data_IF_753774643428
#
_entry.id   IF_753774643428
#
_cell.length_a   1.000
_cell.length_b   1.000
_cell.length_c   1.000
_cell.angle_alpha   90.00
_cell.angle_beta   90.00
_cell.angle_gamma   90.00
#
_symmetry.space_group_name_H-M   'P 1'
#
loop_
_entity.id
_entity.type
_entity.pdbx_description
1 polymer ?
#
# COMPACT_ATOMS: atom_id res chain seq x y z
N UNK A 1 -13.42 13.50 -14.65
CA UNK A 1 -12.08 14.01 -14.57
C UNK A 1 -11.36 13.29 -15.55
N UNK A 2 -10.11 13.94 -16.18
CA UNK A 2 -9.69 13.38 -17.39
C UNK A 2 -8.35 12.83 -16.38
N UNK A 3 -7.69 11.78 -16.84
CA UNK A 3 -6.62 11.26 -16.48
C UNK A 3 -5.11 12.65 -16.82
N UNK A 4 -5.48 13.93 -17.45
CA UNK A 4 -4.66 14.53 -17.65
C UNK A 4 -4.52 15.01 -16.45
N UNK A 5 -6.01 15.99 -16.06
CA UNK A 5 -6.11 16.58 -15.22
C UNK A 5 -5.20 16.20 -13.99
N UNK A 6 -5.14 14.97 -13.63
CA UNK A 6 -4.36 14.19 -12.57
C UNK A 6 -2.83 14.45 -12.99
N UNK A 7 -2.32 14.32 -13.87
CA UNK A 7 -1.22 13.96 -14.57
C UNK A 7 -0.34 15.86 -14.37
N UNK A 8 -1.14 16.38 -15.10
CA UNK A 8 -0.87 18.10 -14.79
C UNK A 8 -0.96 18.58 -13.83
N UNK A 9 -1.71 17.99 -12.71
CA UNK A 9 -1.76 18.51 -11.20
C UNK A 9 -0.30 18.31 -10.50
N UNK A 10 -0.09 16.62 -10.79
CA UNK A 10 1.42 16.33 -10.18
C UNK A 10 2.49 16.88 -11.08
N UNK A 11 2.61 17.30 -11.81
CA UNK A 11 3.80 17.92 -12.84
C UNK A 11 3.67 19.45 -11.88
N UNK A 12 2.73 19.93 -12.04
CA UNK A 12 2.53 21.60 -11.43
C UNK A 12 2.74 21.37 -10.22
N UNK A 13 2.75 20.41 -9.49
CA UNK A 13 2.97 20.66 -8.23
C UNK A 13 4.29 20.27 -8.02
N UNK A 14 5.30 18.98 -8.50
CA UNK A 14 6.74 19.03 -8.79
C UNK A 14 7.64 20.30 -9.29
N UNK A 15 6.75 21.06 -9.74
CA UNK A 15 7.26 22.52 -10.73
C UNK A 15 7.47 23.44 -9.64
N UNK A 16 6.38 23.72 -8.79
CA UNK A 16 6.13 24.46 -7.45
C UNK A 16 7.06 24.50 -6.33
N UNK A 17 7.57 23.08 -6.48
CA UNK A 17 8.40 22.56 -5.01
C UNK A 17 9.96 22.70 -5.32
N UNK A 18 9.91 22.48 -6.78
CA UNK A 18 11.49 22.65 -7.60
C UNK A 18 11.93 21.20 -7.28
N UNK A 19 11.12 20.16 -7.14
CA UNK A 19 11.60 18.85 -7.35
C UNK A 19 12.66 17.97 -8.23
N UNK A 20 13.39 17.57 -7.69
CA UNK A 20 14.26 16.80 -9.00
C UNK A 20 13.37 15.99 -10.42
N UNK A 21 12.27 16.12 -10.04
CA UNK A 21 11.04 14.95 -10.92
C UNK A 21 10.98 16.22 -11.81
N UNK A 22 10.93 17.58 -11.30
CA UNK A 22 10.15 18.27 -12.48
C UNK A 22 10.82 18.99 -13.48
N UNK A 23 12.34 18.73 -13.70
CA UNK A 23 12.94 18.69 -15.09
C UNK A 23 13.36 17.62 -15.76
N UNK A 24 12.64 16.32 -15.02
CA UNK A 24 13.07 14.92 -15.75
C UNK A 24 12.09 14.11 -16.42
N UNK A 25 10.78 15.05 -16.61
CA UNK A 25 9.76 14.67 -17.78
C UNK A 25 10.16 14.66 -19.23
N UNK A 26 9.99 13.41 -19.38
CA UNK A 26 10.74 13.13 -21.00
C UNK A 26 9.62 13.51 -22.05
N UNK A 27 10.14 13.86 -23.03
CA UNK A 27 9.60 14.79 -24.30
C UNK A 27 7.82 13.44 -24.51
N UNK A 28 6.36 14.31 -24.65
CA UNK A 28 5.45 13.22 -24.66
C UNK A 28 5.54 12.16 -26.24
N UNK A 29 4.74 11.13 -26.38
CA UNK A 29 5.08 10.09 -27.56
C UNK A 29 3.76 10.18 -28.67
N UNK A 30 3.75 10.18 -29.92
CA UNK A 30 3.35 10.15 -30.29
C UNK A 30 2.06 8.81 -30.74
N UNK A 31 1.04 8.79 -31.16
CA UNK A 31 0.34 7.80 -31.27
C UNK A 31 1.26 6.32 -31.65
N UNK A 32 1.36 6.51 -33.14
CA UNK A 32 2.90 5.70 -34.34
C UNK A 32 4.14 5.12 -33.16
N UNK A 33 4.42 5.98 -32.28
CA UNK A 33 5.87 5.43 -31.53
C UNK A 33 5.23 4.63 -30.66
N UNK A 34 4.27 4.92 -29.80
CA UNK A 34 3.44 3.98 -28.72
C UNK A 34 3.07 2.58 -29.43
N UNK A 35 2.54 2.95 -30.71
CA UNK A 35 1.69 1.52 -31.43
C UNK A 35 3.03 0.63 -31.42
N UNK A 36 4.26 1.29 -32.14
CA UNK A 36 5.81 0.42 -32.59
C UNK A 36 5.87 -0.24 -31.45
N UNK A 37 6.25 0.53 -30.91
CA UNK A 37 7.13 0.12 -29.35
C UNK A 37 5.89 -1.48 -28.61
N UNK A 38 4.76 -1.13 -29.13
CA UNK A 38 3.99 -2.13 -27.88
C UNK A 38 3.47 -2.60 -28.51
N UNK A 39 4.35 -3.45 -30.34
CA UNK A 39 4.34 -4.26 -30.81
C UNK A 39 5.37 -6.20 -30.17
N UNK A 40 5.98 -4.93 -29.39
CA UNK A 40 7.04 -5.91 -28.41
C UNK A 40 5.96 -6.69 -27.25
N UNK A 41 5.04 -5.88 -27.29
CA UNK A 41 4.20 -6.69 -25.76
C UNK A 41 2.89 -7.03 -26.16
N UNK A 42 1.91 -8.69 -25.83
CA UNK A 42 1.64 -9.52 -26.46
C UNK A 42 0.06 -9.08 -26.14
N UNK A 43 -0.09 -8.34 -25.40
CA UNK A 43 -1.63 -7.87 -25.11
C UNK A 43 -2.54 -6.44 -25.64
N UNK A 44 -3.34 -6.52 -25.52
CA UNK A 44 -4.33 -5.26 -25.47
C UNK A 44 -3.87 -4.23 -24.20
N UNK A 45 -3.44 -2.82 -24.40
CA UNK A 45 -3.07 -2.11 -23.50
C UNK A 45 -4.35 -1.08 -23.28
N UNK A 46 -4.76 -0.08 -22.06
CA UNK A 46 -5.60 0.14 -21.89
C UNK A 46 -5.46 1.38 -22.35
N UNK A 47 -6.78 2.07 -22.60
CA UNK A 47 -6.43 3.70 -23.00
C UNK A 47 -5.95 5.05 -22.36
N UNK A 48 -5.81 4.36 -20.75
CA UNK A 48 -5.30 5.20 -20.08
C UNK A 48 -3.81 5.56 -20.34
N UNK A 49 -3.10 4.34 -20.30
CA UNK A 49 -2.04 3.74 -21.23
C UNK A 49 -1.30 4.64 -21.75
N UNK A 50 -2.17 4.40 -23.44
CA UNK A 50 -2.09 5.36 -23.96
C UNK A 50 -1.26 6.57 -23.69
N UNK A 51 -3.07 7.44 -23.23
CA UNK A 51 -2.81 8.61 -22.53
C UNK A 51 -1.43 8.95 -21.55
N UNK A 52 -0.84 8.20 -20.65
CA UNK A 52 -0.08 8.64 -19.94
C UNK A 52 1.63 8.83 -20.73
N UNK A 53 1.74 7.67 -21.70
CA UNK A 53 2.43 8.07 -22.73
C UNK A 53 2.29 9.36 -23.72
N UNK A 54 1.43 9.68 -24.20
CA UNK A 54 1.40 11.12 -24.80
C UNK A 54 1.53 12.10 -24.00
N UNK A 55 1.33 11.62 -22.67
CA UNK A 55 1.55 13.56 -21.74
C UNK A 55 2.82 13.41 -21.49
N UNK A 56 3.86 12.11 -21.10
CA UNK A 56 4.95 12.30 -20.94
C UNK A 56 5.63 10.81 -21.44
N UNK A 57 7.18 10.20 -21.85
CA UNK A 57 7.28 9.50 -22.00
C UNK A 57 8.05 8.88 -20.28
N UNK A 58 7.45 8.80 -19.87
CA UNK A 58 7.79 8.45 -18.45
C UNK A 58 8.58 9.87 -17.96
N UNK A 59 9.97 9.12 -16.86
CA UNK A 59 10.69 10.04 -16.39
C UNK A 59 12.30 9.49 -16.65
N UNK A 60 13.32 10.76 -16.91
CA UNK A 60 14.50 10.55 -16.79
C UNK A 60 15.76 10.38 -15.24
N UNK A 61 16.64 9.59 -15.38
CA UNK A 61 17.39 9.87 -14.94
C UNK A 61 16.81 9.58 -13.20
N UNK A 62 15.38 8.51 -13.13
CA UNK A 62 15.24 7.91 -12.32
C UNK A 62 14.37 8.70 -11.24
N UNK A 63 14.24 9.73 -11.30
CA UNK A 63 13.39 10.77 -10.99
C UNK A 63 11.94 10.36 -10.31
N UNK A 64 12.43 10.46 -8.97
CA UNK A 64 10.84 9.62 -8.44
C UNK A 64 9.86 10.39 -8.82
N UNK A 65 8.07 10.19 -9.09
CA UNK A 65 6.95 11.20 -9.23
C UNK A 65 6.77 10.67 -7.79
N UNK A 66 6.50 9.57 -6.95
CA UNK A 66 6.21 9.87 -5.41
C UNK A 66 7.30 8.70 -4.83
N UNK A 67 7.05 9.07 -3.69
CA UNK A 67 8.36 8.41 -2.64
C UNK A 67 9.01 7.90 -3.91
N UNK A 68 9.99 6.64 -4.07
CA UNK A 68 10.86 6.42 -4.25
C UNK A 68 10.59 5.88 -6.11
N UNK A 69 9.64 5.94 -6.46
CA UNK A 69 8.76 5.04 -7.56
C UNK A 69 9.18 5.85 -8.85
N UNK A 70 9.63 5.75 -9.97
CA UNK A 70 10.20 6.65 -11.33
C UNK A 70 8.76 5.90 -12.60
N UNK A 71 8.21 6.48 -12.81
CA UNK A 71 7.59 6.07 -14.38
C UNK A 71 8.22 5.93 -15.37
N UNK A 72 8.54 4.64 -15.85
CA UNK A 72 9.27 4.03 -16.99
C UNK A 72 9.24 4.88 -18.01
N UNK A 73 10.53 5.02 -18.64
CA UNK A 73 10.03 5.31 -20.07
C UNK A 73 9.44 3.72 -21.01
N UNK A 74 8.46 4.05 -22.44
CA UNK A 74 7.99 3.03 -22.73
C UNK A 74 8.27 1.94 -23.12
N UNK A 75 10.01 2.17 -23.50
CA UNK A 75 10.96 1.14 -24.20
C UNK A 75 11.26 0.61 -22.84
N UNK A 76 11.68 1.18 -21.76
CA UNK A 76 12.13 0.55 -20.43
C UNK A 76 10.93 -0.25 -20.40
N UNK A 77 10.37 0.18 -20.32
CA UNK A 77 8.99 -0.45 -19.11
C UNK A 77 8.57 -1.98 -20.13
N UNK A 78 8.89 -2.43 -21.49
CA UNK A 78 8.93 -3.19 -22.10
C UNK A 78 10.81 -3.91 -22.02
N UNK A 79 11.07 -3.46 -21.28
CA UNK A 79 12.58 -4.20 -21.36
C UNK A 79 12.51 -4.46 -20.13
N UNK A 80 12.06 -4.12 -18.85
CA UNK A 80 11.50 -4.63 -17.71
C UNK A 80 10.83 -5.62 -17.82
N UNK A 81 9.54 -5.57 -18.35
CA UNK A 81 8.21 -6.45 -18.81
C UNK A 81 8.91 -7.97 -19.07
N UNK A 82 10.24 -7.51 -20.04
CA UNK A 82 10.86 -9.19 -20.95
C UNK A 82 11.24 -9.52 -19.79
N UNK A 83 12.24 -9.10 -18.95
CA UNK A 83 13.25 -9.70 -18.02
C UNK A 83 12.22 -10.50 -16.48
N UNK A 84 11.17 -9.49 -16.60
CA UNK A 84 10.39 -10.38 -15.25
C UNK A 84 9.91 -11.29 -16.21
N UNK A 85 9.60 -11.28 -16.88
CA UNK A 85 8.78 -12.59 -17.64
C UNK A 85 9.49 -13.79 -17.86
N UNK A 86 11.23 -13.12 -18.10
CA UNK A 86 12.42 -14.37 -18.09
C UNK A 86 13.02 -14.76 -17.08
N UNK A 87 13.04 -13.92 -16.26
CA UNK A 87 12.85 -14.45 -14.35
C UNK A 87 11.63 -14.96 -13.65
N UNK A 88 10.95 -14.89 -13.93
CA UNK A 88 9.61 -15.33 -13.49
C UNK A 88 10.00 -16.34 -12.95
N UNK A 89 9.93 -16.57 -11.11
CA UNK A 89 10.18 -17.58 -10.75
C UNK A 89 8.81 -18.18 -10.47
N UNK A 90 8.87 -19.39 -10.07
CA UNK A 90 7.37 -20.35 -10.16
C UNK A 90 7.14 -20.17 -8.49
N UNK A 91 5.72 -19.96 -8.35
CA UNK A 91 5.30 -19.94 -7.12
C UNK A 91 5.37 -21.80 -6.49
N UNK A 92 4.68 -21.91 -5.07
CA UNK A 92 4.01 -22.89 -5.09
C UNK A 92 3.52 -24.56 -5.59
N UNK A 93 2.74 -23.75 -6.36
CA UNK A 93 1.83 -24.32 -7.41
C UNK A 93 2.49 -24.11 -8.27
N UNK A 94 4.03 -24.05 -8.78
CA UNK A 94 4.35 -24.40 -10.01
C UNK A 94 4.08 -23.06 -11.39
N UNK A 95 3.26 -22.23 -10.44
CA UNK A 95 2.79 -20.70 -11.39
C UNK A 95 3.86 -19.80 -11.64
N UNK A 96 4.00 -18.74 -12.89
CA UNK A 96 4.99 -18.11 -12.83
C UNK A 96 4.09 -17.14 -11.69
N UNK A 97 5.00 -16.61 -10.85
CA UNK A 97 5.10 -15.26 -9.96
C UNK A 97 4.55 -13.83 -10.71
N UNK A 98 5.06 -13.99 -12.18
CA UNK A 98 4.79 -12.61 -12.82
C UNK A 98 3.63 -13.18 -14.08
N UNK A 99 2.80 -12.45 -14.14
CA UNK A 99 1.56 -12.90 -14.70
C UNK A 99 2.18 -11.79 -15.99
N UNK A 100 1.84 -13.15 -17.43
CA UNK A 100 2.68 -12.55 -18.77
C UNK A 100 1.27 -11.16 -19.11
N UNK A 101 0.25 -10.77 -18.80
CA UNK A 101 -0.15 -9.70 -19.32
C UNK A 101 0.14 -8.48 -18.50
N UNK A 102 0.89 -8.29 -17.33
CA UNK A 102 1.31 -7.66 -16.92
C UNK A 102 2.52 -6.61 -17.52
N UNK A 103 2.44 -5.09 -17.23
CA UNK A 103 3.22 -4.53 -18.29
C UNK A 103 3.75 -3.11 -17.00
N UNK A 104 4.76 -3.52 -16.45
CA UNK A 104 5.54 -2.74 -15.14
C UNK A 104 6.03 -1.27 -15.78
N UNK A 105 5.05 -0.71 -15.00
CA UNK A 105 4.95 0.75 -15.34
C UNK A 105 5.42 2.26 -14.88
N UNK A 106 5.75 1.86 -13.06
CA UNK A 106 6.31 2.29 -12.61
C UNK A 106 7.44 1.61 -11.46
N UNK A 107 8.66 1.75 -11.08
CA UNK A 107 9.41 1.00 -10.17
C UNK A 107 10.63 1.54 -9.74
N UNK A 108 11.13 0.76 -8.74
CA UNK A 108 12.03 0.89 -7.85
C UNK A 108 12.70 0.00 -7.15
N UNK A 109 14.29 -0.38 -7.36
CA UNK A 109 15.04 -1.30 -6.69
C UNK A 109 14.40 -2.62 -7.01
N UNK A 110 13.85 -3.35 -8.22
CA UNK A 110 13.27 -4.14 -8.30
C UNK A 110 11.73 -4.56 -8.09
N UNK A 111 11.23 -3.48 -6.97
CA UNK A 111 9.55 -3.48 -6.69
C UNK A 111 9.44 -2.73 -8.09
N UNK A 112 7.93 -3.31 -8.79
CA UNK A 112 7.51 -2.78 -9.66
C UNK A 112 5.59 -2.13 -9.29
N UNK A 113 5.06 -1.00 -10.05
CA UNK A 113 3.43 -1.06 -10.28
C UNK A 113 3.54 -1.67 -11.82
N UNK A 114 2.74 -2.33 -11.93
CA UNK A 114 2.36 -3.26 -13.00
C UNK A 114 0.83 -3.28 -13.43
N UNK A 115 0.74 -2.88 -14.76
CA UNK A 115 -0.93 -2.61 -14.74
C UNK A 115 -0.86 -4.61 -15.50
N UNK A 116 -2.40 -4.82 -15.74
CA UNK A 116 -2.69 -5.85 -15.90
C UNK A 116 -3.87 -5.49 -17.27
N UNK A 117 -3.14 -5.94 -18.09
CA UNK A 117 -3.57 -5.93 -19.78
C UNK A 117 -4.22 -6.79 -20.31
N UNK A 118 -4.82 -7.95 -19.29
CA UNK A 118 -5.60 -9.15 -19.98
C UNK A 118 -7.11 -8.51 -20.07
N UNK A 119 -7.91 -9.13 -21.54
CA UNK A 119 -9.16 -8.59 -21.85
C UNK A 119 -9.77 -9.67 -21.22
N UNK A 120 -9.44 -10.98 -20.72
CA UNK A 120 -10.29 -11.36 -19.87
C UNK A 120 -10.35 -11.31 -18.38
N UNK A 121 -9.29 -10.78 -17.83
CA UNK A 121 -9.49 -10.36 -16.54
C UNK A 121 -10.58 -9.67 -15.46
N UNK A 122 -11.04 -10.13 -14.95
CA UNK A 122 -12.27 -9.62 -14.06
C UNK A 122 -11.92 -8.26 -13.23
N UNK A 123 -10.86 -7.52 -13.67
CA UNK A 123 -10.66 -6.05 -13.59
C UNK A 123 -9.32 -5.95 -14.50
N UNK A 124 -9.64 -5.56 -15.58
CA UNK A 124 -8.36 -5.04 -17.36
C UNK A 124 -8.17 -3.55 -16.65
N UNK A 125 -6.77 -3.67 -16.31
CA UNK A 125 -6.30 -2.01 -16.23
C UNK A 125 -5.61 -1.99 -14.91
N UNK A 126 -5.91 -2.49 -13.50
CA UNK A 126 -5.98 -3.09 -12.43
C UNK A 126 -4.53 -3.00 -12.56
N UNK A 127 -3.93 -2.11 -11.01
CA UNK A 127 -2.29 -2.34 -10.61
C UNK A 127 -1.73 -2.65 -9.45
N UNK A 128 -1.01 -4.16 -10.20
CA UNK A 128 -0.50 -4.73 -9.09
C UNK A 128 0.46 -4.42 -8.78
N UNK A 129 0.79 -4.12 -7.28
CA UNK A 129 2.36 -4.06 -6.93
C UNK A 129 3.06 -5.75 -6.72
N UNK A 130 4.30 -5.75 -7.42
CA UNK A 130 5.43 -6.69 -7.20
C UNK A 130 6.68 -6.34 -6.77
N UNK A 131 6.74 -7.01 -4.96
CA UNK A 131 8.68 -6.92 -4.62
C UNK A 131 9.27 -8.13 -5.09
N UNK A 132 10.03 -7.92 -4.96
CA UNK A 132 11.37 -9.28 -5.32
C UNK A 132 11.14 -10.38 -3.81
N UNK A 133 10.89 -11.48 -4.41
CA UNK A 133 10.87 -12.80 -3.29
C UNK A 133 8.82 -12.46 -3.25
N UNK A 134 8.30 -11.63 -3.08
CA UNK A 134 6.80 -11.28 -2.50
C UNK A 134 5.92 -11.71 -3.80
N UNK A 135 4.79 -12.37 -3.42
CA UNK A 135 3.39 -12.70 -4.07
C UNK A 135 3.02 -10.94 -4.20
N UNK A 136 2.69 -11.15 -5.72
CA UNK A 136 2.44 -9.77 -6.35
C UNK A 136 0.63 -9.28 -5.51
N UNK A 137 0.14 -8.12 -4.76
CA UNK A 137 -0.93 -8.02 -4.68
C UNK A 137 -1.68 -6.65 -4.97
N UNK A 138 -2.70 -6.29 -5.61
CA UNK A 138 -3.54 -5.31 -5.74
C UNK A 138 -2.91 -4.38 -5.34
N UNK A 139 -3.11 -2.96 -5.95
CA UNK A 139 -2.23 -1.47 -5.50
C UNK A 139 -3.30 -0.38 -5.27
N UNK A 140 -3.56 -0.79 -6.64
CA UNK A 140 -4.79 0.67 -7.09
C UNK A 140 -5.73 -0.03 -7.71
N UNK A 141 -7.26 0.31 -7.90
CA UNK A 141 -7.94 -0.25 -9.00
C UNK A 141 -8.07 -0.10 -10.59
N UNK A 142 -7.08 1.08 -10.86
CA UNK A 142 -6.66 1.55 -11.94
C UNK A 142 -5.91 2.68 -12.27
N UNK A 143 -5.21 2.81 -13.26
CA UNK A 143 -4.33 3.67 -13.51
C UNK A 143 -4.84 5.01 -13.21
N UNK A 144 -5.97 5.42 -13.42
CA UNK A 144 -6.81 6.57 -13.04
C UNK A 144 -6.94 6.67 -11.46
N UNK A 145 -7.36 5.95 -11.00
CA UNK A 145 -7.40 5.73 -9.48
C UNK A 145 -6.19 5.74 -8.70
N UNK A 146 -5.08 5.45 -9.02
CA UNK A 146 -3.70 5.51 -8.99
C UNK A 146 -3.36 7.40 -9.65
N UNK A 147 -3.43 7.59 -9.80
CA UNK A 147 -2.95 8.68 -10.62
C UNK A 147 -3.82 10.06 -9.52
N UNK A 148 -5.22 9.51 -9.51
CA UNK A 148 -6.15 10.54 -8.48
C UNK A 148 -5.82 10.31 -7.05
N UNK A 149 -5.29 9.24 -6.67
CA UNK A 149 -4.82 9.02 -4.71
C UNK A 149 -3.53 10.00 -5.11
N UNK A 150 -2.27 9.47 -5.80
CA UNK A 150 -1.35 10.40 -5.81
C UNK A 150 -1.77 11.79 -5.60
N UNK A 151 -2.44 12.07 -6.82
CA UNK A 151 -2.91 13.71 -6.55
C UNK A 151 -3.45 14.04 -5.28
N UNK A 152 -4.06 13.22 -4.88
CA UNK A 152 -4.96 13.64 -3.31
C UNK A 152 -3.88 13.95 -2.32
N UNK A 153 -2.56 12.54 -1.91
CA UNK A 153 -1.76 12.56 -1.38
C UNK A 153 -0.80 14.00 -1.32
N UNK A 154 -0.52 14.34 -2.43
CA UNK A 154 0.10 16.11 -2.08
C UNK A 154 -0.55 17.05 -1.80
N UNK A 155 -2.21 16.93 -2.56
CA UNK A 155 -2.78 17.86 -1.89
C UNK A 155 -3.53 18.15 -0.61
N UNK A 156 -3.24 16.61 -0.06
CA UNK A 156 -3.71 17.07 1.82
C UNK A 156 -2.24 16.54 2.48
N UNK A 157 -0.87 17.08 1.91
CA UNK A 157 0.45 16.84 2.37
C UNK A 157 0.51 15.56 3.14
N UNK A 158 -0.02 14.66 2.17
CA UNK A 158 0.41 13.11 2.48
C UNK A 158 1.89 12.93 1.92
N UNK A 159 2.03 13.42 0.67
CA UNK A 159 3.11 13.46 0.41
C UNK A 159 3.73 15.21 0.55
N UNK A 160 5.17 15.26 0.82
CA UNK A 160 5.40 16.22 1.04
C UNK A 160 7.00 16.32 1.36
N UNK A 161 7.95 17.24 1.05
CA UNK A 161 9.24 17.22 1.43
C UNK A 161 9.75 17.59 2.74
N UNK A 162 10.43 16.77 3.16
CA UNK A 162 11.33 17.27 4.47
C UNK A 162 12.16 18.05 4.56
N UNK A 163 13.01 18.05 5.66
CA UNK A 163 13.38 19.18 6.24
C UNK A 163 14.89 18.74 5.25
N UNK A 164 15.50 17.75 4.54
CA UNK A 164 16.45 17.43 4.24
C UNK A 164 15.85 17.42 2.39
N UNK A 165 14.81 18.36 2.14
CA UNK A 165 14.26 18.61 0.63
C UNK A 165 14.31 16.64 0.13
N UNK A 166 14.01 16.13 0.70
CA UNK A 166 13.46 14.88 0.60
C UNK A 166 11.76 14.33 0.11
N UNK A 167 11.50 13.75 -0.70
CA UNK A 167 10.46 13.65 -0.96
C UNK A 167 10.02 12.31 0.52
N UNK A 168 8.71 12.63 0.95
CA UNK A 168 8.52 11.57 2.25
C UNK A 168 7.15 11.75 2.70
N UNK A 169 6.55 10.47 2.77
CA UNK A 169 5.18 10.18 2.92
C UNK A 169 4.64 9.75 4.37
N UNK A 170 3.82 10.87 5.05
CA UNK A 170 3.07 10.10 5.99
C UNK A 170 1.85 8.88 5.41
N UNK A 171 2.54 8.26 5.78
CA UNK A 171 2.12 6.32 5.35
C UNK A 171 0.58 6.48 5.42
N UNK A 172 0.31 6.67 7.00
CA UNK A 172 -1.05 6.22 7.61
C UNK A 172 -1.95 6.88 6.85
N UNK A 173 -1.72 8.90 6.77
CA UNK A 173 -2.98 9.95 5.84
C UNK A 173 -2.55 9.06 4.47
N UNK A 174 -1.62 8.40 3.59
CA UNK A 174 -1.54 8.23 2.04
C UNK A 174 -2.47 7.28 2.04
N UNK A 175 -1.94 5.87 3.15
CA UNK A 175 -2.74 4.69 2.88
C UNK A 175 -4.34 5.29 3.47
N UNK A 176 -4.53 5.77 4.13
CA UNK A 176 -6.30 5.94 3.82
C UNK A 176 -6.53 6.36 2.99
N UNK A 177 -5.98 7.46 2.12
CA UNK A 177 -6.38 8.41 0.79
C UNK A 177 -6.37 7.08 0.40
N UNK A 178 -5.79 6.07 0.07
CA UNK A 178 -5.48 5.11 -1.18
C UNK A 178 -7.00 4.26 -0.78
N UNK A 179 -6.73 3.71 0.25
CA UNK A 179 -8.37 2.62 0.46
C UNK A 179 -9.21 3.52 0.11
N UNK A 180 -9.66 4.22 0.55
CA UNK A 180 -10.81 5.50 0.09
C UNK A 180 -11.48 5.49 -1.07
N UNK A 181 -10.07 5.35 -2.28
CA UNK A 181 -10.27 5.53 -3.55
C UNK A 181 -9.77 4.63 -4.51
N UNK A 182 -9.57 3.01 -3.61
CA UNK A 182 -9.27 1.90 -4.31
C UNK A 182 -9.88 1.58 -3.61
N UNK A 183 -11.34 1.33 -3.13
CA UNK A 183 -11.97 0.24 -2.44
C UNK A 183 -12.13 -1.46 -2.64
N UNK A 184 -11.43 -1.51 -3.76
CA UNK A 184 -11.41 -2.69 -4.60
C UNK A 184 -9.93 -3.50 -4.03
N UNK A 185 -9.04 -2.63 -4.34
CA UNK A 185 -7.81 -3.39 -4.27
C UNK A 185 -7.59 -3.17 -2.35
N UNK A 186 -8.10 -2.37 -2.05
CA UNK A 186 -8.06 -1.99 -0.75
C UNK A 186 -8.75 -3.30 0.24
N UNK A 187 -9.39 -3.57 -0.62
CA UNK A 187 -10.44 -5.00 -0.04
C UNK A 187 -9.93 -6.12 -0.88
N UNK A 188 -9.16 -6.54 -1.58
CA UNK A 188 -8.44 -7.65 -1.66
C UNK A 188 -7.67 -7.39 -0.61
N UNK A 189 -8.57 -8.38 0.65
CA UNK A 189 -8.00 -8.84 1.74
C UNK A 189 -7.01 -9.80 0.68
N UNK A 190 -5.79 -9.92 0.83
CA UNK A 190 -4.60 -11.23 0.61
C UNK A 190 -5.80 -12.13 1.08
N UNK A 191 -6.09 -12.73 0.04
CA UNK A 191 -7.33 -13.78 0.09
C UNK A 191 -6.55 -14.63 1.06
N UNK A 192 -7.05 -14.66 2.39
CA UNK A 192 -6.81 -15.69 3.30
C UNK A 192 -7.00 -16.89 2.54
N UNK A 193 -5.98 -17.61 2.18
CA UNK A 193 -6.43 -19.01 2.03
C UNK A 193 -7.39 -19.73 2.87
N UNK A 194 -8.45 -20.30 2.12
CA UNK A 194 -9.67 -21.12 2.56
C UNK A 194 -8.75 -21.93 3.72
N UNK A 195 -9.19 -22.24 5.25
CA UNK A 195 -8.39 -22.71 5.87
C UNK A 195 -8.50 -24.48 5.38
N UNK A 196 -7.24 -25.06 5.37
CA UNK A 196 -7.18 -26.57 5.28
C UNK A 196 -7.64 -27.24 6.32
N UNK A 197 -7.55 -26.73 7.48
CA UNK A 197 -8.34 -27.45 8.54
C UNK A 197 -8.22 -26.50 10.24
N UNK A 198 -9.08 -26.64 11.07
CA UNK A 198 -9.59 -26.05 12.00
C UNK A 198 -9.59 -26.83 13.02
N UNK A 199 -9.00 -26.61 14.18
CA UNK A 199 -8.97 -27.35 15.44
C UNK A 199 -9.44 -26.56 16.87
N UNK A 200 -10.43 -26.60 17.15
CA UNK A 200 -10.56 -26.24 18.29
C UNK A 200 -10.36 -27.14 19.95
N UNK A 201 -9.82 -26.88 20.55
CA UNK A 201 -9.33 -27.47 21.41
C UNK A 201 -9.65 -26.65 22.86
N UNK A 202 -10.15 -27.65 23.92
CA UNK A 202 -10.78 -26.95 25.73
C UNK A 202 -9.70 -27.45 25.90
N UNK A 203 -9.17 -26.64 26.43
CA UNK A 203 -8.41 -26.56 28.21
C UNK A 203 -8.96 -27.15 29.50
N UNK A 204 -8.28 -27.70 30.20
CA UNK A 204 -8.67 -28.11 31.79
C UNK A 204 -9.73 -27.14 32.34
N UNK A 205 -8.85 -25.64 32.43
CA UNK A 205 -8.96 -24.42 33.13
C UNK A 205 -10.53 -24.16 32.28
N UNK A 206 -11.10 -24.28 31.64
CA UNK A 206 -11.79 -23.97 30.80
C UNK A 206 -12.04 -22.86 29.81
N UNK A 207 -10.82 -22.61 29.57
CA UNK A 207 -10.31 -21.87 27.85
C UNK A 207 -10.00 -22.56 26.90
N UNK A 208 -9.91 -21.97 25.96
CA UNK A 208 -10.38 -22.72 25.06
C UNK A 208 -8.70 -21.91 23.65
N UNK A 209 -8.22 -22.91 22.60
CA UNK A 209 -7.78 -22.41 21.83
C UNK A 209 -8.35 -23.16 20.56
N UNK A 210 -8.47 -22.07 19.72
CA UNK A 210 -9.14 -22.45 17.63
C UNK A 210 -7.55 -22.07 17.43
N UNK A 211 -7.12 -23.36 16.55
CA UNK A 211 -5.82 -23.34 15.46
C UNK A 211 -6.58 -23.20 14.11
N UNK A 212 -6.29 -22.43 13.11
CA UNK A 212 -6.71 -21.81 12.04
C UNK A 212 -5.22 -22.84 11.26
N UNK A 213 -5.17 -23.47 10.45
CA UNK A 213 -4.10 -23.85 8.84
C UNK A 213 -4.29 -23.75 8.09
N UNK A 214 -3.70 -22.99 7.28
CA UNK A 214 -3.35 -22.56 6.01
C UNK A 214 -2.48 -23.35 4.88
N UNK A 215 -1.69 -23.82 5.85
CA UNK A 215 -0.77 -25.00 5.52
C UNK A 215 0.18 -25.48 6.71
N UNK A 216 0.83 -26.46 6.62
CA UNK A 216 1.89 -26.78 7.88
C UNK A 216 2.68 -25.99 8.74
N UNK A 217 3.00 -24.94 7.78
CA UNK A 217 3.94 -23.91 8.37
C UNK A 217 2.93 -22.46 8.72
N UNK A 218 1.84 -22.69 8.24
CA UNK A 218 1.25 -20.91 8.50
C UNK A 218 -0.16 -21.48 8.62
N UNK A 219 -0.54 -20.42 10.22
CA UNK A 219 -1.68 -21.01 10.54
C UNK A 219 -1.77 -19.82 11.87
N UNK A 220 -3.15 -19.76 12.83
CA UNK A 220 -3.11 -18.81 13.70
C UNK A 220 -3.14 -19.70 14.57
N UNK A 221 -3.40 -19.14 15.99
CA UNK A 221 -4.08 -19.87 17.07
C UNK A 221 -4.89 -18.58 17.67
N UNK A 222 -6.00 -18.63 18.11
CA UNK A 222 -6.89 -17.91 18.89
C UNK A 222 -7.06 -18.20 20.20
N UNK A 223 -6.70 -17.41 21.04
CA UNK A 223 -7.14 -18.11 22.88
C UNK A 223 -8.21 -17.56 22.60
N UNK A 224 -9.33 -18.23 23.98
CA UNK A 224 -10.31 -17.26 24.19
C UNK A 224 -10.61 -18.24 26.28
N UNK A 225 -11.09 -17.27 26.84
CA UNK A 225 -11.39 -17.04 28.18
C UNK A 225 -12.28 -18.30 28.47
N UNK A 226 -12.32 -18.49 29.49
CA UNK A 226 -13.57 -19.51 30.01
C UNK A 226 -14.95 -18.92 29.89
N UNK A 227 -14.78 -17.95 29.89
CA UNK A 227 -16.32 -16.39 29.25
C UNK A 227 -16.23 -16.35 27.82
N UNK A 228 -15.30 -17.22 26.85
CA UNK A 228 -15.47 -17.12 25.53
C UNK A 228 -14.74 -15.64 25.22
N UNK A 229 -14.02 -14.89 25.83
CA UNK A 229 -13.98 -13.59 25.32
C UNK A 229 -12.46 -14.13 25.05
N UNK A 230 -12.24 -13.36 23.55
CA UNK A 230 -10.62 -13.43 22.97
C UNK A 230 -9.78 -13.27 23.33
N UNK A 231 -8.72 -13.44 24.33
CA UNK A 231 -7.71 -13.20 25.19
C UNK A 231 -6.37 -13.18 24.48
N UNK A 232 -5.88 -13.58 23.27
CA UNK A 232 -5.02 -13.59 22.23
C UNK A 232 -5.18 -14.07 20.73
N UNK A 233 -3.97 -13.63 19.96
CA UNK A 233 -3.76 -14.41 18.57
C UNK A 233 -2.14 -14.91 18.91
N UNK A 234 -1.97 -15.95 17.96
CA UNK A 234 -0.62 -15.83 17.60
C UNK A 234 -0.75 -16.36 15.99
N UNK A 235 0.07 -15.55 15.56
CA UNK A 235 0.16 -15.73 13.89
C UNK A 235 2.00 -16.61 13.35
N UNK A 236 1.39 -17.43 12.79
CA UNK A 236 2.58 -18.08 12.20
C UNK A 236 2.88 -18.40 10.47
N UNK A 237 3.84 -17.88 9.87
CA UNK A 237 4.38 -18.19 8.66
C UNK A 237 5.88 -18.53 8.61
N UNK A 238 6.36 -19.76 7.63
CA UNK A 238 6.72 -20.44 7.44
C UNK A 238 7.37 -21.60 8.99
N UNK A 239 6.64 -21.35 9.72
CA UNK A 239 6.27 -22.29 11.37
C UNK A 239 7.26 -21.57 12.36
N UNK A 240 7.58 -20.44 11.98
CA UNK A 240 7.98 -18.89 13.05
C UNK A 240 6.90 -17.73 13.49
N UNK A 241 6.78 -17.47 14.72
CA UNK A 241 5.72 -16.95 15.30
C UNK A 241 5.93 -14.99 14.73
N UNK A 242 5.10 -14.72 13.65
CA UNK A 242 5.35 -13.70 12.98
C UNK A 242 4.92 -12.57 13.75
N UNK A 243 3.55 -12.60 14.62
CA UNK A 243 2.28 -12.18 15.57
C UNK A 243 2.22 -12.41 16.73
N UNK A 244 1.90 -11.45 17.71
CA UNK A 244 1.36 -11.87 18.65
C UNK A 244 0.16 -10.81 19.59
N UNK A 245 -0.72 -11.26 19.62
CA UNK A 245 -1.75 -10.42 20.46
C UNK A 245 -1.98 -10.55 21.48
N UNK A 246 -2.32 -9.76 22.82
CA UNK A 246 -2.72 -10.34 23.90
C UNK A 246 -3.54 -9.25 23.90
N UNK A 247 -4.95 -9.55 24.95
CA UNK A 247 -6.28 -9.05 24.66
C UNK A 247 -6.49 -9.01 26.38
N UNK A 248 -6.43 -7.42 27.12
CA UNK A 248 -7.24 -7.39 28.15
C UNK A 248 -8.49 -6.45 28.77
N UNK A 249 -9.00 -7.25 28.63
CA UNK A 249 -10.61 -6.11 29.10
C UNK A 249 -10.57 -5.10 30.29
N UNK A 250 -10.47 -3.93 30.12
CA UNK A 250 -10.65 -2.86 30.89
C UNK A 250 -12.33 -3.09 31.37
N UNK A 251 -13.17 -3.40 30.92
CA UNK A 251 -14.62 -3.14 30.97
C UNK A 251 -15.43 -4.49 29.94
N UNK A 252 -16.91 -4.23 30.38
CA UNK A 252 -17.86 -5.32 29.25
C UNK A 252 -18.06 -4.34 27.88
N UNK A 253 -17.58 -2.55 27.42
CA UNK A 253 -17.25 -2.30 26.88
C UNK A 253 -15.87 -1.80 26.49
N UNK A 254 -14.77 -1.77 26.91
CA UNK A 254 -13.75 -1.43 26.79
C UNK A 254 -12.34 -2.15 26.63
N UNK A 255 -11.50 -2.49 25.78
CA UNK A 255 -10.67 -3.08 25.97
C UNK A 255 -8.66 -2.85 25.42
N UNK A 256 -7.84 -3.04 26.11
CA UNK A 256 -6.58 -2.77 25.72
C UNK A 256 -6.02 -4.18 24.50
N UNK A 257 -5.42 -4.00 23.62
CA UNK A 257 -4.83 -4.97 22.80
C UNK A 257 -3.40 -4.15 22.82
N UNK A 258 -2.49 -5.17 23.13
CA UNK A 258 -0.61 -5.30 22.97
C UNK A 258 -1.05 -6.08 21.56
N UNK A 259 -0.41 -5.42 20.58
CA UNK A 259 0.08 -6.12 18.97
C UNK A 259 1.88 -5.84 18.68
N UNK A 260 2.58 -7.56 18.86
CA UNK A 260 3.83 -7.65 19.05
C UNK A 260 3.75 -7.98 17.44
N UNK A 261 4.95 -7.73 16.51
CA UNK A 261 4.90 -7.96 14.89
C UNK A 261 6.78 -8.41 15.60
N UNK A 262 6.80 -9.48 15.47
CA UNK A 262 8.20 -10.25 15.32
C UNK A 262 8.63 -10.21 13.50
N UNK A 263 8.92 -9.97 12.94
CA UNK A 263 9.26 -10.30 11.98
C UNK A 263 9.67 -8.84 10.96
N UNK A 264 11.25 -8.78 11.38
CA UNK A 264 11.76 -7.49 10.55
C UNK A 264 12.11 -6.52 12.05
N UNK A 265 11.71 -5.30 11.44
CA UNK A 265 11.71 -4.25 13.17
C UNK A 265 10.84 -4.62 13.96
N UNK A 266 11.14 -5.00 15.70
CA UNK A 266 10.27 -5.23 16.23
C UNK A 266 9.25 -4.18 16.81
N UNK A 267 8.38 -3.87 16.30
CA UNK A 267 7.15 -2.96 16.79
C UNK A 267 6.16 -3.56 17.55
N UNK A 268 5.54 -2.86 18.58
CA UNK A 268 4.42 -3.24 19.57
C UNK A 268 3.64 -2.00 19.23
N UNK A 269 2.24 -2.62 19.35
CA UNK A 269 0.86 -1.24 19.36
C UNK A 269 0.40 -1.58 19.98
N UNK A 270 -0.24 -0.39 20.86
CA UNK A 270 -0.73 -0.99 21.95
C UNK A 270 -2.30 0.17 21.80
N UNK A 271 -3.94 -0.60 21.67
CA UNK A 271 -4.57 -0.21 21.12
C UNK A 271 -5.93 -0.26 22.32
N UNK A 272 -6.43 1.11 22.71
CA UNK A 272 -7.42 1.06 23.73
C UNK A 272 -8.61 1.26 22.24
N UNK A 273 -9.38 -0.26 22.71
CA UNK A 273 -10.77 -0.14 22.29
C UNK A 273 -12.01 -0.25 22.34
N UNK A 274 -12.77 0.45 21.96
CA UNK A 274 -14.37 -0.08 22.32
C UNK A 274 -15.15 -1.15 21.84
N UNK A 275 -15.53 -1.89 22.42
CA UNK A 275 -16.52 -2.97 22.03
C UNK A 275 -18.32 -2.47 21.90
N UNK A 276 -18.46 -3.28 21.18
CA UNK A 276 -19.64 -2.55 20.29
C UNK A 276 -20.43 -3.53 20.96
N UNK A 277 -22.25 -3.03 20.52
CA UNK A 277 -22.95 -4.30 21.09
C UNK A 277 -23.06 -5.21 20.08
N UNK A 278 -22.49 -5.52 19.23
CA UNK A 278 -22.28 -6.49 17.83
C UNK A 278 -20.89 -7.93 18.10
N UNK A 279 -20.05 -7.02 19.31
CA UNK A 279 -19.08 -7.23 19.58
C UNK A 279 -17.77 -6.97 19.02
N UNK A 280 -17.68 -5.87 18.17
CA UNK A 280 -16.76 -5.55 17.34
C UNK A 280 -15.90 -4.35 18.33
N UNK A 281 -14.47 -4.51 18.01
CA UNK A 281 -13.94 -3.60 18.21
C UNK A 281 -13.56 -2.18 17.65
N UNK A 282 -13.91 -1.70 17.84
CA UNK A 282 -13.73 -0.11 17.54
C UNK A 282 -12.14 0.66 18.39
N UNK A 283 -10.97 0.99 17.65
CA UNK A 283 -9.87 1.70 17.73
C UNK A 283 -10.59 3.11 18.81
N UNK A 284 -10.16 3.52 19.91
CA UNK A 284 -9.72 4.86 20.59
C UNK A 284 -8.43 5.59 20.76
N UNK A 285 -7.67 4.84 20.26
CA UNK A 285 -6.12 5.86 21.12
C UNK A 285 -5.21 3.90 20.48
N UNK A 286 -4.41 4.58 19.85
CA UNK A 286 -3.66 3.43 18.98
C UNK A 286 -1.69 4.38 19.55
N UNK A 287 -0.90 3.35 20.09
CA UNK A 287 0.33 3.85 20.51
C UNK A 287 1.30 2.85 20.23
N UNK A 288 2.11 3.61 19.23
CA UNK A 288 3.17 2.40 18.92
C UNK A 288 4.61 2.27 19.76
N UNK A 289 5.20 1.59 19.90
CA UNK A 289 6.53 1.39 20.15
C UNK A 289 7.62 0.70 19.55
N UNK A 290 8.86 1.34 19.66
CA UNK A 290 9.86 0.78 18.56
C UNK A 290 11.12 0.62 19.97
N UNK A 291 11.54 -0.90 19.90
CA UNK A 291 11.74 -0.74 20.88
C UNK A 291 11.98 -1.01 22.27
N UNK A 292 10.87 -0.61 22.66
CA UNK A 292 9.96 0.09 23.98
C UNK A 292 9.97 1.18 24.36
N UNK A 293 10.64 1.75 23.28
CA UNK A 293 10.06 3.29 23.60
C UNK A 293 9.15 3.72 22.73
N UNK A 294 8.06 4.90 23.17
CA UNK A 294 7.33 5.18 22.44
C UNK A 294 7.43 5.91 21.33
N UNK A 295 6.97 5.56 20.18
CA UNK A 295 7.18 6.43 19.22
C UNK A 295 6.25 7.79 19.27
N UNK A 296 6.97 8.89 19.78
CA UNK A 296 6.30 10.13 19.72
C UNK A 296 6.24 10.80 18.46
N UNK A 297 4.51 10.63 17.26
CA UNK A 297 4.68 11.17 16.41
C UNK A 297 4.92 13.25 16.73
N UNK A 298 5.31 13.68 16.32
CA UNK A 298 5.31 15.12 16.59
C UNK A 298 3.87 15.58 15.93
N UNK A 299 3.06 15.65 17.28
CA UNK A 299 1.78 16.44 17.51
C UNK A 299 1.74 17.35 16.22
N UNK A 300 0.83 16.91 15.41
CA UNK A 300 0.74 17.88 14.08
C UNK A 300 0.88 19.55 14.76
N UNK A 301 1.50 19.95 14.44
CA UNK A 301 1.66 20.93 15.30
C UNK A 301 0.71 21.84 15.45
N UNK A 302 -0.21 22.55 16.42
CA UNK A 302 -1.23 23.42 16.12
C UNK A 302 -0.30 24.89 16.90
N UNK A 303 0.04 25.24 15.82
CA UNK A 303 0.62 26.42 15.75
C UNK A 303 0.74 26.72 14.00
N UNK A 304 -0.21 28.06 13.47
CA UNK A 304 -0.29 29.33 14.68
C UNK A 304 -1.55 29.97 14.30
N UNK A 305 -2.97 29.73 15.17
CA UNK A 305 -3.92 30.84 14.69
C UNK A 305 -3.94 32.12 15.64
N UNK A 306 -2.57 32.74 15.69
CA UNK A 306 -2.39 33.92 16.06
C UNK A 306 -3.23 35.19 15.08
N UNK A 307 -4.29 35.45 15.10
CA UNK A 307 -4.83 36.70 13.93
C UNK A 307 -4.69 37.77 14.26
N UNK A 308 -3.29 37.75 13.87
CA UNK A 308 -2.55 39.64 13.51
C UNK A 308 -3.92 40.32 13.20
N UNK A 309 -5.16 41.05 13.95
CA UNK A 309 -5.80 42.21 13.43
C UNK A 309 -4.62 43.47 12.95
N UNK A 310 -4.86 43.84 11.96
CA UNK A 310 -3.51 45.03 11.82
C UNK A 310 -4.58 46.30 12.21
N UNK A 311 -3.67 47.04 13.18
CA UNK A 311 -3.93 48.39 13.75
C UNK A 311 -3.49 49.68 12.59
N UNK A 312 -4.58 50.08 11.62
CA UNK A 312 -4.38 51.08 11.08
C UNK A 312 -4.10 52.10 11.41
N UNK A 313 -3.00 52.41 10.58
CA UNK A 313 -2.51 53.81 11.02
C UNK A 313 -3.55 54.76 10.93
N UNK A 314 -3.74 55.92 11.62
CA UNK A 314 -4.19 57.39 11.88
C UNK A 314 -3.24 58.34 11.83
N UNK A 315 -3.66 58.70 10.03
CA UNK A 315 -2.82 59.65 9.30
C UNK A 315 -3.80 59.74 7.96
#
# INVERSE_FOLDING_TARGET
MSIYEHLEALKTWHQKHHSPTADNFLAPLKRPEIDTLLQRFPYPVPGSLINLYRWHNGLANNAPLFREYTIYPLEEAIEEYALACEESELDEAGQPVWKESWLPILGFMGEHLAIDCDPQAMRTGHIWYKAPGEAAYPWYDSLEQMLLTLRSCFEQGAYFFDEDEILSEDWEAANRIREQLNPFSARVEVETPEPIDQKLEAQPDGTQKLSTYYSESDYTEQFYGPDRKKTGLCEYSGGQLIRRESWHYLSEEEVEITEEHLMGMMMVSKIRGRITPEGRVEALDVQHFFNGEPLSWPEADEEEAETQTPTMPAG
#
